data_IF_108470246270
#
_entry.id   IF_108470246270
#
_cell.length_a   1.000
_cell.length_b   1.000
_cell.length_c   1.000
_cell.angle_alpha   90.00
_cell.angle_beta   90.00
_cell.angle_gamma   90.00
#
_symmetry.space_group_name_H-M   'P 1'
#
loop_
_entity.id
_entity.type
_entity.pdbx_description
1 polymer ?
#
# COMPACT_ATOMS: atom_id res chain seq x y z
N UNK A 1 -4.56 26.81 6.80
CA UNK A 1 -5.14 26.02 7.15
C UNK A 1 -3.86 24.70 6.68
N UNK A 2 -3.62 24.66 5.96
CA UNK A 2 -2.78 23.50 5.07
C UNK A 2 -1.53 22.55 6.11
N UNK A 3 -0.73 23.32 7.17
CA UNK A 3 0.31 23.38 8.14
C UNK A 3 0.03 22.84 9.19
N UNK A 4 -1.62 22.37 9.42
CA UNK A 4 -1.66 21.86 10.86
C UNK A 4 -2.04 20.73 10.89
N UNK A 5 -3.05 20.09 9.49
CA UNK A 5 -3.33 18.90 8.76
C UNK A 5 -2.12 17.87 8.55
N UNK A 6 -1.30 19.06 7.51
CA UNK A 6 0.14 18.00 7.29
C UNK A 6 0.75 17.68 8.86
N UNK A 7 0.86 18.12 9.83
CA UNK A 7 1.50 17.61 11.15
C UNK A 7 0.95 16.36 11.96
N UNK A 8 -0.42 16.95 11.96
CA UNK A 8 -1.26 15.68 12.28
C UNK A 8 -1.13 14.51 12.01
N UNK A 9 -1.00 14.16 10.35
CA UNK A 9 -0.64 12.86 9.21
C UNK A 9 0.39 12.56 9.48
N UNK A 10 1.24 14.15 9.80
CA UNK A 10 2.63 13.05 10.03
C UNK A 10 3.25 12.45 11.39
N UNK A 11 2.26 12.68 12.29
CA UNK A 11 2.06 12.02 13.87
C UNK A 11 1.26 10.99 13.58
N UNK A 12 0.71 10.79 12.83
CA UNK A 12 0.00 9.30 12.63
C UNK A 12 1.58 8.19 12.65
N UNK A 13 1.18 7.45 14.08
CA UNK A 13 2.07 6.46 14.20
C UNK A 13 1.91 4.92 12.89
N UNK A 14 1.20 5.47 12.43
CA UNK A 14 0.30 3.85 11.70
C UNK A 14 0.62 3.98 10.05
N UNK A 15 1.75 5.18 9.68
CA UNK A 15 1.88 4.92 8.32
C UNK A 15 2.92 3.86 7.79
N UNK A 16 2.47 3.43 6.87
CA UNK A 16 3.20 1.89 6.34
C UNK A 16 4.55 2.75 5.98
N UNK A 17 5.48 1.93 5.94
CA UNK A 17 6.74 1.68 5.32
C UNK A 17 7.60 1.01 4.41
N UNK A 18 8.02 1.41 4.03
CA UNK A 18 8.35 0.57 2.68
C UNK A 18 9.83 0.88 1.93
N UNK A 19 10.59 -0.39 2.29
CA UNK A 19 11.97 -0.32 1.76
C UNK A 19 12.48 -0.99 0.24
N UNK A 20 11.30 -1.85 -0.32
CA UNK A 20 11.57 -2.12 -1.02
C UNK A 20 12.84 -3.46 -1.33
N UNK A 21 13.22 -3.72 -0.62
CA UNK A 21 14.74 -5.10 -0.14
C UNK A 21 13.73 -6.20 0.65
N UNK A 22 14.64 -6.84 0.46
CA UNK A 22 14.23 -8.85 1.01
C UNK A 22 12.81 -9.26 0.56
N UNK A 23 12.10 -9.71 1.91
CA UNK A 23 10.83 -9.84 1.36
C UNK A 23 9.77 -8.73 1.32
N UNK A 24 8.74 -8.26 0.45
CA UNK A 24 8.26 -7.20 0.37
C UNK A 24 6.71 -7.40 -0.01
N UNK A 25 5.87 -6.80 0.31
CA UNK A 25 4.98 -6.90 -0.21
C UNK A 25 4.45 -4.99 -0.31
N UNK A 26 4.08 -4.85 -1.85
CA UNK A 26 4.21 -3.47 -1.80
C UNK A 26 2.93 -3.45 -2.60
N UNK A 27 1.93 -4.11 -2.61
CA UNK A 27 0.67 -3.95 -2.22
C UNK A 27 0.02 -3.70 -1.22
N UNK A 28 0.59 -4.38 -0.16
CA UNK A 28 -0.19 -4.24 1.46
C UNK A 28 0.29 -2.56 1.58
N UNK A 29 1.59 -1.97 0.92
CA UNK A 29 2.15 -1.14 1.33
C UNK A 29 0.50 0.38 0.95
N UNK A 30 0.60 -0.19 -0.84
CA UNK A 30 -0.12 0.90 -1.27
C UNK A 30 -1.77 0.71 -0.68
N UNK A 31 -2.51 -0.12 -0.23
CA UNK A 31 -3.68 -0.66 0.15
C UNK A 31 -3.47 0.09 1.77
N UNK A 32 -2.17 0.42 2.95
CA UNK A 32 -2.35 1.13 3.54
C UNK A 32 -2.67 2.40 3.72
N UNK A 33 -1.69 2.93 2.44
CA UNK A 33 -1.76 4.20 1.99
C UNK A 33 -3.35 4.40 1.58
N UNK A 34 -4.07 3.67 1.12
CA UNK A 34 -5.35 4.16 0.73
C UNK A 34 -6.52 3.74 1.64
N UNK A 35 -6.54 3.14 2.10
CA UNK A 35 -6.83 3.04 3.54
C UNK A 35 -6.82 4.48 4.41
N UNK A 36 -5.59 5.14 4.47
CA UNK A 36 -5.60 6.17 5.56
C UNK A 36 -5.84 7.61 4.90
N UNK A 37 -5.84 7.52 3.34
CA UNK A 37 -6.13 8.26 2.58
C UNK A 37 -7.59 8.35 2.89
N UNK A 38 -8.99 7.50 2.60
CA UNK A 38 -9.60 7.43 2.61
C UNK A 38 -10.41 7.56 4.00
N UNK A 39 -9.93 6.68 5.41
CA UNK A 39 -9.96 7.43 6.28
C UNK A 39 -10.34 9.03 7.09
N UNK A 40 -8.85 9.79 6.63
CA UNK A 40 -8.83 10.98 6.76
C UNK A 40 -8.95 11.87 5.67
N UNK A 41 -9.95 11.39 4.44
CA UNK A 41 -10.17 12.38 3.63
C UNK A 41 -8.98 13.48 3.03
N UNK A 42 -7.84 12.47 2.74
CA UNK A 42 -6.68 13.56 2.51
C UNK A 42 -6.32 14.02 1.03
N UNK A 43 -5.75 14.79 0.45
CA UNK A 43 -5.52 15.43 -0.02
C UNK A 43 -4.20 14.61 -1.20
N UNK A 44 -4.25 14.06 -1.94
CA UNK A 44 -3.43 13.64 -2.91
C UNK A 44 -2.14 14.45 -2.78
N UNK A 45 -1.79 15.34 -2.87
CA UNK A 45 -0.60 16.44 -2.59
C UNK A 45 -0.02 15.92 -1.18
N UNK A 46 -1.05 16.01 -0.07
CA UNK A 46 0.00 15.98 0.75
C UNK A 46 0.00 14.13 1.65
N UNK A 47 -0.31 13.04 0.88
CA UNK A 47 -0.39 12.09 1.06
C UNK A 47 1.08 11.83 -0.62
N UNK A 48 1.29 12.46 -1.32
CA UNK A 48 2.99 12.35 -2.22
C UNK A 48 3.72 12.96 -1.38
N UNK A 49 3.34 14.09 -0.69
CA UNK A 49 4.19 14.55 0.03
C UNK A 49 5.37 14.36 1.38
N UNK A 50 4.49 13.41 2.04
CA UNK A 50 5.26 12.40 2.83
C UNK A 50 5.96 11.15 2.57
N UNK A 51 5.49 10.85 0.94
CA UNK A 51 6.20 9.77 0.47
C UNK A 51 7.87 9.48 0.51
N UNK A 52 8.36 10.72 0.98
CA UNK A 52 9.69 10.54 1.29
C UNK A 52 10.18 9.79 2.52
N UNK A 53 9.15 10.49 3.45
CA UNK A 53 9.35 9.35 4.63
C UNK A 53 8.86 8.23 4.71
N UNK A 54 7.58 7.72 3.96
CA UNK A 54 7.33 6.58 3.80
C UNK A 54 8.05 5.33 3.35
N UNK A 55 8.80 5.79 2.64
CA UNK A 55 10.23 4.76 1.35
C UNK A 55 10.89 5.02 2.63
N UNK A 56 12.06 3.87 2.55
CA UNK A 56 13.05 3.71 3.13
C UNK A 56 13.97 2.94 2.13
N UNK A 57 15.44 2.76 2.40
CA UNK A 57 16.45 2.42 1.42
C UNK A 57 16.54 2.31 0.17
N UNK A 58 16.35 1.38 -0.55
CA UNK A 58 15.95 1.05 -1.62
C UNK A 58 14.92 1.92 -2.50
N UNK A 59 13.61 1.64 -2.24
CA UNK A 59 12.32 2.33 -2.26
C UNK A 59 12.48 3.82 -2.22
N UNK A 60 13.31 4.17 -1.38
CA UNK A 60 14.00 6.02 -1.18
C UNK A 60 14.37 6.72 -2.11
N UNK A 61 15.80 5.68 -1.94
CA UNK A 61 16.61 6.09 -3.51
C UNK A 61 15.96 5.89 -4.70
N UNK A 62 15.06 5.13 -4.96
CA UNK A 62 14.51 4.57 -6.41
C UNK A 62 13.24 6.15 -6.37
N UNK A 63 12.26 6.50 -5.09
CA UNK A 63 11.60 7.70 -5.20
C UNK A 63 12.51 8.87 -5.37
N UNK A 64 13.96 9.11 -4.82
CA UNK A 64 14.45 10.30 -4.84
C UNK A 64 14.41 10.41 -6.34
N UNK A 65 15.27 9.77 -6.70
CA UNK A 65 15.99 9.80 -8.15
C UNK A 65 14.58 9.98 -9.08
N UNK A 66 13.32 9.41 -9.13
CA UNK A 66 12.03 9.66 -10.11
C UNK A 66 11.59 10.70 -9.87
N UNK A 67 11.37 11.14 -8.46
CA UNK A 67 11.03 12.49 -8.11
C UNK A 67 11.45 13.72 -9.35
N UNK A 68 13.12 13.50 -8.81
CA UNK A 68 13.80 14.54 -9.85
C UNK A 68 13.87 14.30 -11.17
N UNK A 69 13.42 13.44 -11.46
CA UNK A 69 13.52 13.09 -13.18
C UNK A 69 12.34 13.96 -13.69
N UNK A 70 11.23 13.58 -12.77
CA UNK A 70 9.89 13.53 -13.84
C UNK A 70 8.65 15.08 -13.07
N UNK A 71 9.33 15.54 -11.66
CA UNK A 71 8.60 15.97 -11.18
C UNK A 71 7.40 15.63 -9.90
N UNK A 72 6.23 16.15 -10.13
CA UNK A 72 5.61 16.27 -9.87
C UNK A 72 4.14 15.78 -10.04
N UNK A 73 3.63 14.59 -9.67
CA UNK A 73 2.74 13.97 -10.44
C UNK A 73 1.83 13.00 -9.20
N UNK A 74 0.37 13.05 -9.88
CA UNK A 74 -0.53 12.26 -8.92
C UNK A 74 -0.50 10.92 -8.61
N UNK A 75 -1.49 10.91 -7.22
CA UNK A 75 -1.05 10.06 -6.20
C UNK A 75 -1.39 8.36 -7.22
N UNK A 76 -2.14 8.64 -8.37
CA UNK A 76 -2.54 7.25 -8.89
C UNK A 76 -1.21 7.23 -9.40
N UNK A 77 -0.81 7.86 -10.27
CA UNK A 77 0.72 7.58 -10.97
C UNK A 77 1.81 6.94 -10.16
N UNK A 78 1.55 7.43 -9.12
CA UNK A 78 2.79 6.93 -7.81
C UNK A 78 2.60 5.46 -7.88
N UNK A 79 1.08 5.51 -7.70
CA UNK A 79 0.70 3.65 -6.88
C UNK A 79 1.23 2.71 -8.54
N UNK A 80 1.06 3.32 -9.93
CA UNK A 80 1.19 2.68 -11.07
C UNK A 80 2.84 2.19 -10.76
N UNK A 81 3.58 3.51 -10.77
CA UNK A 81 5.27 3.39 -10.84
C UNK A 81 5.80 2.61 -9.37
N UNK A 82 4.48 2.63 -8.27
CA UNK A 82 5.24 1.43 -7.50
C UNK A 82 4.97 0.09 -7.54
N UNK A 83 3.92 -0.45 -9.01
CA UNK A 83 3.09 -1.33 -8.93
C UNK A 83 4.30 -2.00 -10.06
N UNK A 84 4.63 -1.06 -11.32
CA UNK A 84 5.86 -1.41 -12.02
C UNK A 84 7.03 -1.38 -11.69
N UNK A 85 7.24 -1.47 -10.41
CA UNK A 85 9.24 -1.31 -10.18
C UNK A 85 9.46 -2.25 -9.32
N UNK A 86 7.93 -2.62 -8.58
CA UNK A 86 8.21 -4.30 -7.30
C UNK A 86 7.30 -5.12 -7.80
N UNK A 87 6.36 -5.08 -8.50
CA UNK A 87 5.98 -6.30 -9.67
C UNK A 87 6.68 -6.94 -10.71
N UNK A 88 7.47 -7.60 -10.39
CA UNK A 88 8.68 -8.11 -11.41
C UNK A 88 8.56 -9.82 -11.29
N UNK A 89 8.45 -10.59 -12.03
CA UNK A 89 8.30 -11.84 -12.65
C UNK A 89 8.59 -12.44 -11.41
N UNK A 90 9.79 -12.32 -11.00
CA UNK A 90 9.71 -12.92 -9.42
C UNK A 90 8.47 -13.02 -8.62
N UNK A 91 8.36 -11.55 -8.19
CA UNK A 91 7.13 -11.33 -7.25
C UNK A 91 6.01 -11.99 -7.60
N UNK A 92 5.23 -12.16 -9.11
CA UNK A 92 3.88 -12.77 -9.66
C UNK A 92 4.35 -14.21 -9.71
N UNK A 93 5.12 -14.60 -9.64
CA UNK A 93 5.42 -16.17 -9.62
C UNK A 93 5.34 -16.65 -8.27
N UNK A 94 5.67 -16.12 -7.45
CA UNK A 94 5.59 -16.19 -6.07
C UNK A 94 4.01 -16.37 -5.61
N UNK A 95 3.21 -15.09 -5.81
CA UNK A 95 1.94 -14.83 -5.60
C UNK A 95 1.36 -15.82 -6.43
N UNK A 96 1.60 -16.10 -7.18
CA UNK A 96 0.73 -17.36 -8.26
C UNK A 96 0.94 -18.75 -7.62
N UNK A 97 2.18 -19.00 -7.21
CA UNK A 97 2.80 -20.37 -6.43
C UNK A 97 1.93 -20.09 -4.98
N UNK A 98 1.82 -19.13 -4.59
CA UNK A 98 1.38 -18.96 -3.21
C UNK A 98 -0.41 -18.96 -3.47
N UNK A 99 -0.98 -18.71 -4.41
CA UNK A 99 -2.41 -19.08 -4.49
C UNK A 99 -2.78 -20.23 -5.06
N UNK A 100 -1.92 -21.00 -5.60
CA UNK A 100 -2.16 -22.48 -6.31
C UNK A 100 -2.05 -23.68 -5.12
N UNK A 101 -1.01 -22.78 -3.97
CA UNK A 101 -1.20 -23.85 -3.43
C UNK A 101 -2.05 -23.83 -1.80
N UNK A 102 -2.95 -22.32 -2.26
CA UNK A 102 -4.15 -22.05 -1.08
C UNK A 102 -5.11 -22.94 -1.57
N UNK A 103 -5.50 -23.70 -0.49
CA UNK A 103 -6.80 -24.69 -0.57
C UNK A 103 -7.53 -23.91 0.79
N UNK A 104 -8.81 -23.59 0.19
CA UNK A 104 -9.88 -23.67 1.17
C UNK A 104 -9.87 -24.81 2.44
N UNK A 105 -9.80 -23.99 3.40
CA UNK A 105 -9.57 -25.28 4.53
C UNK A 105 -10.97 -24.62 5.52
N UNK A 106 -12.34 -25.48 5.23
CA UNK A 106 -13.12 -25.41 6.28
C UNK A 106 -13.44 -25.63 7.98
N UNK A 107 -12.04 -26.32 7.95
CA UNK A 107 -11.63 -25.98 9.62
C UNK A 107 -10.62 -24.83 10.23
N UNK A 108 -10.05 -24.27 9.01
CA UNK A 108 -9.10 -22.53 9.54
C UNK A 108 -9.51 -21.18 9.00
N UNK A 109 -10.43 -21.54 7.91
CA UNK A 109 -11.17 -20.38 7.19
C UNK A 109 -12.70 -20.01 8.12
N UNK A 110 -12.28 -19.48 8.66
CA UNK A 110 -13.66 -18.40 9.66
C UNK A 110 -14.69 -18.43 8.52
N UNK A 111 -15.90 -18.63 8.54
CA UNK A 111 -17.12 -17.83 7.66
C UNK A 111 -17.27 -17.23 8.54
N UNK A 112 -17.24 -15.73 7.85
CA UNK A 112 -17.63 -14.56 8.29
C UNK A 112 -19.28 -14.79 9.32
N UNK A 113 -19.61 -14.21 10.12
CA UNK A 113 -21.33 -15.05 11.12
C UNK A 113 -21.94 -13.83 9.95
N UNK A 114 -21.93 -12.72 9.49
CA UNK A 114 -22.89 -11.76 8.82
C UNK A 114 -23.36 -12.45 7.32
N UNK A 115 -22.23 -13.82 6.46
CA UNK A 115 -22.45 -14.46 5.27
C UNK A 115 -23.59 -15.29 5.43
N UNK A 116 -23.87 -16.41 6.71
CA UNK A 116 -24.62 -17.63 7.03
C UNK A 116 -25.55 -16.89 8.04
N UNK A 117 -26.55 -15.96 7.87
CA UNK A 117 -27.72 -15.67 8.08
C UNK A 117 -28.85 -16.41 7.39
N UNK A 118 -29.17 -17.88 7.91
CA UNK A 118 -29.97 -18.30 6.76
C UNK A 118 -31.12 -17.68 7.09
N UNK A 119 -31.98 -17.14 6.29
CA UNK A 119 -33.38 -16.66 6.46
C UNK A 119 -33.86 -17.77 6.63
N UNK A 120 -34.66 -18.50 8.22
CA UNK A 120 -35.47 -18.94 8.93
C UNK A 120 -36.69 -18.17 8.50
N UNK A 121 -37.59 -19.45 7.75
CA UNK A 121 -39.11 -18.24 7.37
C UNK A 121 -40.12 -18.76 8.57
#
# INVERSE_FOLDING_TARGET
>A
MGQALLKEVQKLKDWPHFSGEGEYDHMKFIRGIDIIQEDFELPDILVTAIFNTLFTRSACRWYIKLRQAHGHHSLTCWKTQIIRKWANDAWRFKVETAFEFSKFNTDKDKTLPFICQKKTD
#
